data_IF_095350244976
#
_entry.id   IF_095350244976
#
_cell.length_a   1.000
_cell.length_b   1.000
_cell.length_c   1.000
_cell.angle_alpha   90.00
_cell.angle_beta   90.00
_cell.angle_gamma   90.00
#
_symmetry.space_group_name_H-M   'P 1'
#
loop_
_entity.id
_entity.type
_entity.pdbx_description
1 polymer ?
#
# COMPACT_ATOMS: atom_id res chain seq x y z
N UNK A 1 -23.72 65.57 -8.76
CA UNK A 1 -23.28 64.42 -9.33
C UNK A 1 -22.35 63.34 -9.14
N UNK A 2 -22.24 62.57 -8.13
CA UNK A 2 -21.21 61.61 -8.27
C UNK A 2 -21.19 60.48 -8.22
N UNK A 3 -20.82 59.59 -9.31
CA UNK A 3 -20.73 58.08 -9.89
C UNK A 3 -19.79 57.57 -8.90
N UNK A 4 -20.39 56.56 -8.36
CA UNK A 4 -19.70 55.32 -7.20
C UNK A 4 -19.16 54.52 -8.16
N UNK A 5 -17.46 53.94 -7.94
CA UNK A 5 -17.07 52.85 -8.76
C UNK A 5 -17.36 51.95 -8.30
N UNK A 6 -18.35 50.68 -8.96
CA UNK A 6 -19.09 49.78 -9.12
C UNK A 6 -17.78 48.57 -9.42
N UNK A 7 -16.58 48.55 -8.67
CA UNK A 7 -15.90 47.28 -9.00
C UNK A 7 -16.02 46.75 -7.72
N UNK A 8 -16.84 45.23 -7.70
CA UNK A 8 -16.63 44.23 -6.51
C UNK A 8 -15.25 43.46 -7.06
N UNK A 9 -14.84 42.51 -5.47
CA UNK A 9 -13.68 42.08 -5.99
C UNK A 9 -13.78 41.07 -7.50
N UNK A 10 -13.27 40.98 -8.08
CA UNK A 10 -13.58 39.93 -8.89
C UNK A 10 -12.57 38.38 -8.37
N UNK A 11 -12.92 37.53 -7.70
CA UNK A 11 -12.63 36.33 -7.36
C UNK A 11 -12.46 35.65 -8.65
N UNK A 12 -10.98 36.09 -9.22
CA UNK A 12 -10.43 34.45 -10.26
C UNK A 12 -10.52 33.55 -9.25
N UNK A 13 -11.23 32.45 -9.18
CA UNK A 13 -10.76 31.44 -9.09
C UNK A 13 -9.96 31.02 -10.20
N UNK A 14 -8.05 31.04 -9.52
CA UNK A 14 -6.80 30.25 -10.27
C UNK A 14 -7.57 28.86 -10.89
N UNK A 15 -7.78 29.03 -12.38
CA UNK A 15 -7.86 27.67 -13.26
C UNK A 15 -7.08 26.66 -12.63
N UNK A 16 -7.13 25.23 -12.40
CA UNK A 16 -6.33 24.39 -12.11
C UNK A 16 -5.29 24.06 -12.90
N UNK A 17 -4.11 24.23 -12.51
CA UNK A 17 -3.36 24.03 -13.45
C UNK A 17 -3.40 22.17 -13.82
N UNK A 18 -2.87 22.17 -14.91
CA UNK A 18 -3.07 20.97 -15.84
C UNK A 18 -2.37 20.05 -15.19
N UNK A 19 -1.35 19.58 -15.12
CA UNK A 19 -0.33 18.82 -14.43
C UNK A 19 0.42 19.33 -13.23
N UNK A 20 -0.20 18.83 -12.17
CA UNK A 20 0.62 19.05 -10.91
C UNK A 20 1.92 18.05 -10.71
N UNK A 21 3.34 18.79 -10.68
CA UNK A 21 4.20 17.41 -10.39
C UNK A 21 4.10 17.17 -8.85
N UNK A 22 3.28 17.83 -8.08
CA UNK A 22 3.57 17.37 -6.42
C UNK A 22 2.13 17.05 -6.20
N UNK A 23 1.64 16.64 -5.18
CA UNK A 23 0.25 16.58 -4.44
C UNK A 23 -0.12 17.48 -3.41
N UNK A 24 -1.33 18.00 -3.84
CA UNK A 24 -1.81 19.20 -2.82
C UNK A 24 -3.06 19.04 -2.44
N UNK A 25 -3.49 19.44 -1.24
CA UNK A 25 -4.77 19.20 -0.21
C UNK A 25 -5.69 18.98 -1.15
N UNK A 26 -6.52 19.29 -2.51
CA UNK A 26 -7.06 18.69 -3.19
C UNK A 26 -6.96 17.83 -3.76
N UNK A 27 -6.40 16.92 -3.65
CA UNK A 27 -6.17 15.41 -4.16
C UNK A 27 -7.09 14.56 -3.03
N UNK A 28 -6.61 14.83 -1.94
CA UNK A 28 -7.49 14.32 -0.63
C UNK A 28 -9.21 15.07 -0.43
N UNK A 29 -9.36 15.89 -1.19
CA UNK A 29 -10.48 16.44 -0.80
C UNK A 29 -12.06 16.12 -0.93
N UNK A 30 -11.71 14.36 -1.81
CA UNK A 30 -13.11 13.68 -2.88
C UNK A 30 -13.76 14.81 -3.97
N UNK A 31 -12.92 15.67 -4.46
CA UNK A 31 -12.84 16.64 -5.45
C UNK A 31 -12.94 16.47 -6.75
N UNK A 32 -12.50 17.32 -7.99
CA UNK A 32 -11.81 16.65 -9.47
C UNK A 32 -10.86 16.41 -9.22
N UNK A 33 -10.04 16.80 -8.30
CA UNK A 33 -8.28 16.31 -8.30
C UNK A 33 -8.39 15.27 -7.93
N UNK A 34 -8.93 14.83 -6.77
CA UNK A 34 -9.28 13.29 -6.46
C UNK A 34 -9.46 11.81 -7.33
N UNK A 35 -10.48 12.47 -7.69
CA UNK A 35 -11.10 11.75 -8.82
C UNK A 35 -9.67 11.92 -10.55
N UNK A 36 -9.41 12.97 -10.52
CA UNK A 36 -8.04 12.88 -11.94
C UNK A 36 -6.65 11.65 -11.04
N UNK A 37 -6.49 12.25 -9.47
CA UNK A 37 -5.28 11.23 -9.12
C UNK A 37 -5.61 9.33 -9.57
N UNK A 38 -6.96 9.65 -9.26
CA UNK A 38 -7.54 8.03 -9.23
C UNK A 38 -7.37 7.10 -10.56
N UNK A 39 -8.35 8.20 -11.86
CA UNK A 39 -8.60 7.86 -12.79
C UNK A 39 -6.87 7.65 -14.08
N UNK A 40 -5.93 8.73 -13.05
CA UNK A 40 -4.28 8.35 -14.16
C UNK A 40 -3.47 7.79 -13.32
N UNK A 41 -3.91 7.52 -12.03
CA UNK A 41 -2.52 6.95 -11.46
C UNK A 41 -3.11 5.21 -10.66
N UNK A 42 -4.07 5.60 -10.09
CA UNK A 42 -4.78 4.44 -9.22
C UNK A 42 -5.10 3.51 -10.26
N UNK A 43 -6.29 3.57 -10.76
CA UNK A 43 -6.59 2.51 -11.81
C UNK A 43 -5.89 1.97 -13.01
N UNK A 44 -4.87 2.93 -13.52
CA UNK A 44 -4.25 2.48 -14.40
C UNK A 44 -3.27 1.14 -13.82
N UNK A 45 -2.62 1.38 -12.68
CA UNK A 45 -1.95 0.56 -12.05
C UNK A 45 -2.34 -0.32 -11.41
N UNK A 46 -3.35 -0.39 -10.58
CA UNK A 46 -4.08 -1.41 -9.62
C UNK A 46 -5.33 -2.12 -10.47
N UNK A 47 -5.37 -2.24 -11.55
CA UNK A 47 -6.81 -2.15 -12.77
C UNK A 47 -7.04 -3.68 -12.41
N UNK A 48 -8.40 -4.16 -12.13
CA UNK A 48 -9.28 -4.95 -12.00
C UNK A 48 -10.73 -4.78 -12.17
N UNK A 49 -11.25 -6.13 -12.63
CA UNK A 49 -12.90 -5.45 -12.63
C UNK A 49 -13.90 -5.33 -11.16
N UNK A 50 -13.27 -5.38 -10.31
CA UNK A 50 -13.57 -4.92 -9.12
C UNK A 50 -13.47 -4.07 -8.52
N UNK A 51 -12.10 -3.43 -8.73
CA UNK A 51 -11.54 -1.93 -8.81
C UNK A 51 -12.35 -1.14 -9.42
N UNK A 52 -12.16 -0.89 -10.62
CA UNK A 52 -12.79 -0.20 -11.76
C UNK A 52 -14.65 -0.22 -11.58
N UNK A 53 -15.11 -0.13 -10.78
CA UNK A 53 -16.86 -0.66 -10.79
C UNK A 53 -16.55 0.59 -9.91
N UNK A 54 -15.63 1.20 -9.06
CA UNK A 54 -15.85 2.86 -8.95
C UNK A 54 -16.93 2.84 -7.71
N UNK A 55 -17.43 1.79 -7.23
CA UNK A 55 -18.44 1.81 -5.91
C UNK A 55 -17.68 2.21 -4.55
N UNK A 56 -18.72 2.38 -3.78
CA UNK A 56 -17.88 2.53 -2.33
C UNK A 56 -17.36 1.72 -1.60
N UNK A 57 -17.68 0.67 -2.17
CA UNK A 57 -17.04 -1.18 -1.37
C UNK A 57 -16.79 -1.63 -2.74
N UNK A 58 -15.76 -2.52 -2.33
CA UNK A 58 -15.50 -3.86 -3.28
C UNK A 58 -16.55 -4.70 -2.64
N UNK A 59 -17.02 -5.66 -3.94
CA UNK A 59 -17.93 -6.68 -3.74
C UNK A 59 -17.31 -7.58 -4.86
N UNK A 60 -15.99 -8.06 -4.29
CA UNK A 60 -15.68 -9.55 -4.97
C UNK A 60 -16.56 -10.77 -4.79
N UNK A 61 -16.49 -12.00 -5.95
CA UNK A 61 -16.99 -13.40 -6.03
C UNK A 61 -16.38 -13.96 -5.23
N UNK A 62 -17.40 -14.26 -4.16
CA UNK A 62 -16.31 -14.79 -2.85
C UNK A 62 -16.91 -16.22 -2.82
N UNK A 63 -17.69 -16.80 -3.71
CA UNK A 63 -17.90 -17.79 -4.21
C UNK A 63 -17.02 -18.66 -5.22
N UNK A 64 -16.30 -17.83 -5.76
CA UNK A 64 -15.04 -18.19 -6.82
C UNK A 64 -13.73 -18.74 -5.92
N UNK A 65 -13.78 -18.15 -4.53
CA UNK A 65 -12.58 -17.82 -4.07
C UNK A 65 -12.52 -18.91 -2.92
N UNK A 66 -13.21 -19.55 -2.18
CA UNK A 66 -13.90 -20.12 -0.92
C UNK A 66 -14.69 -21.09 -1.83
N UNK A 67 -13.98 -22.69 -0.61
CA UNK A 67 -14.97 -23.78 -0.95
C UNK A 67 -15.61 -24.22 0.78
N UNK A 68 -16.22 -24.96 0.43
CA UNK A 68 -16.92 -25.71 2.05
C UNK A 68 -15.79 -26.02 3.06
N UNK A 69 -16.47 -25.56 4.09
CA UNK A 69 -15.24 -25.44 5.19
C UNK A 69 -14.05 -24.66 5.34
N UNK A 70 -13.45 -23.47 4.50
CA UNK A 70 -12.88 -22.91 4.87
C UNK A 70 -13.15 -21.96 6.19
N UNK A 71 -12.07 -20.67 6.34
CA UNK A 71 -12.03 -20.14 6.91
C UNK A 71 -11.89 -18.93 6.53
N UNK A 72 -11.91 -17.56 6.90
CA UNK A 72 -11.63 -16.42 6.83
C UNK A 72 -10.14 -15.95 7.60
N UNK A 73 -9.47 -15.28 6.72
CA UNK A 73 -8.44 -14.54 7.41
C UNK A 73 -8.51 -13.29 7.25
N UNK A 74 -8.39 -12.23 8.37
CA UNK A 74 -8.02 -11.10 7.83
C UNK A 74 -6.94 -10.50 8.67
N UNK A 75 -6.02 -9.71 8.25
CA UNK A 75 -4.84 -8.60 8.75
C UNK A 75 -5.00 -7.46 8.66
N UNK A 76 -4.35 -6.51 9.02
CA UNK A 76 -4.59 -4.98 8.88
C UNK A 76 -3.02 -4.73 9.83
N UNK A 77 -1.96 -3.83 8.62
CA UNK A 77 -1.03 -3.50 8.76
C UNK A 77 -0.71 -1.72 8.52
N UNK A 78 -0.20 -0.93 9.43
CA UNK A 78 0.00 0.47 8.67
C UNK A 78 1.76 0.27 8.64
N UNK A 79 1.58 0.72 7.36
CA UNK A 79 3.47 1.19 6.72
C UNK A 79 3.66 2.46 6.94
N UNK A 80 5.17 2.96 7.69
CA UNK A 80 5.96 4.02 7.86
C UNK A 80 7.51 3.47 7.79
N UNK A 81 7.98 4.32 6.48
CA UNK A 81 9.42 4.22 6.45
C UNK A 81 9.92 5.51 5.97
N UNK A 82 11.40 5.63 6.41
CA UNK A 82 11.88 6.70 5.55
C UNK A 82 13.26 6.19 5.66
N UNK A 83 13.85 6.68 4.27
CA UNK A 83 13.42 7.15 2.84
C UNK A 83 12.21 5.84 2.54
N UNK A 84 11.37 6.45 1.49
CA UNK A 84 10.42 5.91 1.23
C UNK A 84 10.89 4.92 0.23
N UNK A 85 11.83 5.27 -0.60
CA UNK A 85 13.13 4.21 -1.10
C UNK A 85 14.04 3.71 -0.65
N UNK A 86 14.57 2.63 -0.12
CA UNK A 86 15.83 2.17 0.30
C UNK A 86 16.16 0.35 -0.81
N UNK A 87 17.67 0.27 -0.11
CA UNK A 87 18.16 -0.73 -0.87
C UNK A 87 17.40 -1.72 -0.93
N UNK A 88 16.99 -2.76 -1.85
CA UNK A 88 15.85 -4.17 -1.83
C UNK A 88 14.27 -3.63 -1.80
N UNK A 89 13.93 -2.26 -1.77
CA UNK A 89 12.65 -2.25 -2.17
C UNK A 89 12.03 -0.39 -1.67
N UNK A 90 10.81 -0.47 -1.39
CA UNK A 90 10.08 0.68 -1.20
C UNK A 90 9.11 0.47 -0.21
N UNK A 91 8.51 1.44 0.46
CA UNK A 91 7.03 1.38 1.16
C UNK A 91 6.10 1.00 0.45
N UNK A 92 6.10 0.51 -0.92
CA UNK A 92 4.56 -0.07 -1.40
C UNK A 92 5.43 -1.58 -1.08
N UNK A 93 6.20 -1.66 -2.02
CA UNK A 93 6.33 -3.29 -2.05
C UNK A 93 6.05 -3.93 -0.70
N UNK A 94 6.66 -2.87 0.80
CA UNK A 94 6.43 -3.17 1.78
C UNK A 94 5.31 -3.23 2.28
N UNK A 95 4.35 -2.47 2.00
CA UNK A 95 2.92 -2.86 2.28
C UNK A 95 2.41 -3.78 1.82
N UNK A 96 2.50 -4.36 0.83
CA UNK A 96 1.84 -5.52 0.19
C UNK A 96 2.39 -6.76 0.75
N UNK A 97 3.93 -6.74 0.97
CA UNK A 97 4.81 -8.10 1.60
C UNK A 97 4.28 -8.40 2.82
N UNK A 98 4.05 -7.25 3.57
CA UNK A 98 3.99 -7.60 5.31
C UNK A 98 2.70 -7.95 5.27
N UNK A 99 1.95 -7.56 5.12
CA UNK A 99 0.39 -7.56 5.25
C UNK A 99 -0.09 -9.26 4.51
N UNK A 100 0.62 -10.00 3.03
CA UNK A 100 0.04 -10.97 2.86
C UNK A 100 1.18 -11.77 3.69
N UNK A 101 2.10 -11.83 4.14
CA UNK A 101 3.08 -12.45 5.26
C UNK A 101 2.47 -12.91 6.29
N UNK A 102 1.75 -11.75 6.97
CA UNK A 102 0.60 -12.08 7.63
C UNK A 102 0.06 -13.05 7.80
N UNK A 103 -0.64 -12.84 6.56
CA UNK A 103 -1.97 -14.09 6.28
C UNK A 103 -0.86 -15.70 6.22
N UNK A 104 -0.11 -15.24 5.65
CA UNK A 104 0.51 -16.42 4.99
C UNK A 104 1.53 -17.30 6.96
N UNK A 105 1.38 -16.74 7.96
CA UNK A 105 1.66 -17.16 9.18
C UNK A 105 0.19 -17.72 10.11
N UNK A 106 -0.56 -17.94 9.63
CA UNK A 106 -1.79 -18.03 9.73
C UNK A 106 -2.30 -19.26 8.73
N UNK A 107 -1.66 -19.59 7.74
CA UNK A 107 -1.83 -20.78 6.82
C UNK A 107 -2.85 -20.19 5.96
N UNK A 108 -3.03 -19.20 5.96
CA UNK A 108 -3.90 -18.27 4.87
C UNK A 108 -3.53 -18.21 3.62
N UNK A 109 -4.62 -18.56 2.39
CA UNK A 109 -4.22 -18.26 1.03
C UNK A 109 -4.35 -16.79 0.97
N UNK A 110 -3.85 -15.54 0.69
CA UNK A 110 -4.04 -14.27 0.31
C UNK A 110 -5.43 -14.55 -1.28
N UNK A 111 -6.23 -13.67 -0.80
CA UNK A 111 -6.94 -13.66 -2.09
C UNK A 111 -7.23 -11.75 -2.38
N UNK A 112 -7.27 -11.09 -1.65
CA UNK A 112 -7.74 -9.63 -1.68
C UNK A 112 -6.83 -8.34 -0.28
N UNK A 113 -6.44 -7.27 -1.19
CA UNK A 113 -6.09 -7.10 -0.40
C UNK A 113 -6.59 -5.05 -0.62
N UNK A 114 -6.63 -4.52 0.71
CA UNK A 114 -7.14 -2.72 0.05
C UNK A 114 -5.72 -2.29 0.92
N UNK A 115 -6.06 -0.75 0.44
CA UNK A 115 -4.90 -0.08 0.57
C UNK A 115 -5.65 1.49 0.96
N UNK A 116 -5.19 1.98 1.71
CA UNK A 116 -4.97 3.25 2.35
C UNK A 116 -3.86 4.40 2.59
N UNK A 117 -4.08 5.16 1.53
CA UNK A 117 -2.82 6.32 1.66
C UNK A 117 -2.91 7.77 2.05
N UNK A 118 -2.08 8.00 3.01
CA UNK A 118 -2.14 9.29 3.75
C UNK A 118 -0.83 10.10 3.28
N UNK A 119 -1.02 10.94 2.02
CA UNK A 119 -0.13 11.64 1.27
C UNK A 119 0.18 12.75 2.11
N UNK A 120 1.16 13.18 2.62
CA UNK A 120 1.89 14.53 2.63
C UNK A 120 1.67 16.19 1.08
N UNK A 121 1.31 16.96 1.65
CA UNK A 121 1.47 18.16 0.71
C UNK A 121 2.76 18.50 0.12
N UNK A 122 2.90 18.39 -0.79
CA UNK A 122 4.45 18.64 -1.65
C UNK A 122 4.80 17.30 -1.92
N UNK A 123 4.54 15.98 -1.85
CA UNK A 123 4.91 14.52 -2.09
C UNK A 123 4.82 14.87 -3.76
N UNK A 124 6.47 14.48 -4.16
CA UNK A 124 6.31 14.07 -5.65
C UNK A 124 5.18 13.25 -5.98
N UNK A 125 4.37 13.67 -7.25
CA UNK A 125 3.48 12.57 -8.03
C UNK A 125 4.56 11.15 -8.63
N UNK A 126 5.65 11.80 -9.28
CA UNK A 126 6.91 10.45 -9.72
C UNK A 126 6.83 9.60 -9.17
N UNK A 127 7.30 9.77 -7.07
CA UNK A 127 7.10 9.07 -6.16
C UNK A 127 6.58 8.29 -5.68
N UNK A 128 4.96 9.16 -5.98
CA UNK A 128 3.85 7.95 -5.71
C UNK A 128 3.58 7.22 -6.16
N UNK A 129 3.48 7.23 -7.86
CA UNK A 129 3.74 6.52 -9.15
C UNK A 129 4.71 5.42 -8.87
N UNK A 130 5.35 5.58 -8.79
CA UNK A 130 6.84 4.56 -8.29
C UNK A 130 6.23 4.06 -6.90
N UNK A 131 5.83 3.95 -6.03
CA UNK A 131 5.44 3.72 -5.43
C UNK A 131 4.03 2.37 -5.30
N UNK A 132 3.07 2.98 -5.81
CA UNK A 132 2.11 2.48 -6.57
C UNK A 132 2.27 1.45 -7.76
N UNK A 133 3.27 1.67 -8.23
CA UNK A 133 3.61 0.69 -9.67
C UNK A 133 4.16 -0.51 -9.06
N UNK A 134 5.32 -0.24 -7.60
CA UNK A 134 6.15 -1.24 -6.91
C UNK A 134 4.81 -2.33 -5.83
N UNK A 135 3.58 -1.39 -5.51
CA UNK A 135 2.59 -2.15 -5.25
C UNK A 135 2.20 -3.11 -6.21
N UNK A 136 1.93 -2.35 -7.44
CA UNK A 136 1.41 -3.53 -8.14
C UNK A 136 2.62 -4.84 -8.25
N UNK A 137 3.48 -4.33 -9.10
CA UNK A 137 4.63 -5.68 -9.04
C UNK A 137 4.48 -6.88 -7.89
N UNK A 138 4.66 -6.52 -6.73
CA UNK A 138 4.54 -7.09 -5.61
C UNK A 138 3.13 -8.18 -5.12
N UNK A 139 2.14 -7.06 -5.52
CA UNK A 139 0.91 -7.70 -5.55
C UNK A 139 0.39 -8.97 -7.22
N UNK A 140 1.22 -8.89 -7.86
CA UNK A 140 1.08 -9.61 -8.57
C UNK A 140 1.92 -10.80 -8.63
N UNK A 141 3.28 -10.51 -7.91
CA UNK A 141 4.63 -11.41 -7.53
C UNK A 141 3.57 -12.38 -5.98
N UNK A 142 2.49 -11.84 -5.36
CA UNK A 142 2.19 -12.52 -4.21
C UNK A 142 0.25 -13.29 -4.63
N UNK A 143 0.36 -12.70 -6.15
CA UNK A 143 -1.20 -13.30 -6.83
C UNK A 143 -1.81 -12.97 -6.23
N UNK A 144 -2.19 -11.75 -5.49
CA UNK A 144 -3.34 -10.96 -5.30
C UNK A 144 -3.60 -10.00 -5.64
N UNK A 145 -4.57 -9.25 -5.47
CA UNK A 145 -5.72 -8.27 -6.05
C UNK A 145 -6.39 -7.32 -4.88
N UNK A 146 -5.44 -6.19 -5.15
CA UNK A 146 -5.93 -4.77 -4.68
C UNK A 146 -7.10 -4.26 -5.42
N UNK A 147 -8.04 -4.25 -4.30
CA UNK A 147 -9.43 -4.37 -4.23
C UNK A 147 -10.23 -3.10 -4.24
N UNK A 148 -9.96 -2.39 -2.92
CA UNK A 148 -10.20 -1.03 -2.72
C UNK A 148 -9.16 -0.23 -2.32
N UNK A 149 -9.32 1.12 -1.83
CA UNK A 149 -8.63 1.91 -1.69
C UNK A 149 -9.42 3.33 -1.28
N UNK A 150 -8.62 3.79 -0.20
CA UNK A 150 -8.64 5.46 0.28
C UNK A 150 -7.56 6.50 -0.38
N UNK A 151 -7.86 7.88 -0.31
CA UNK A 151 -6.82 8.51 -0.45
C UNK A 151 -6.69 9.89 0.51
N UNK A 152 -6.03 10.17 1.44
CA UNK A 152 -6.40 11.43 2.23
C UNK A 152 -4.79 12.17 1.75
N UNK A 153 -5.23 13.36 1.85
CA UNK A 153 -3.95 14.66 2.02
C UNK A 153 -4.05 15.28 3.29
N UNK A 154 -2.62 15.52 3.94
CA UNK A 154 -2.22 16.29 4.89
C UNK A 154 -1.81 17.61 4.54
N UNK A 155 -1.60 18.50 5.26
CA UNK A 155 -0.68 20.06 5.10
C UNK A 155 0.84 19.18 5.35
N UNK A 156 0.98 20.04 4.78
CA UNK A 156 2.68 20.11 4.86
C UNK A 156 3.49 19.97 6.25
N UNK A 157 4.29 19.41 6.94
CA UNK A 157 5.06 19.07 7.97
C UNK A 157 4.11 18.15 8.97
N UNK A 158 2.79 17.39 8.67
CA UNK A 158 1.79 16.72 9.58
C UNK A 158 2.17 14.97 9.16
N UNK A 159 2.87 15.04 7.94
CA UNK A 159 3.36 13.92 7.87
C UNK A 159 4.95 13.37 7.38
N UNK A 160 5.42 11.92 7.18
CA UNK A 160 6.73 11.88 6.33
C UNK A 160 6.67 11.87 5.04
N UNK A 161 5.72 12.46 4.11
CA UNK A 161 5.82 12.38 2.73
C UNK A 161 4.44 11.33 2.49
N UNK A 162 4.70 9.81 3.16
CA UNK A 162 3.79 8.97 2.57
C UNK A 162 3.42 8.04 4.20
N UNK A 163 2.37 7.60 3.84
CA UNK A 163 1.86 6.57 5.18
C UNK A 163 0.92 5.43 4.47
N UNK A 164 1.18 4.38 4.49
CA UNK A 164 0.18 3.02 3.48
C UNK A 164 -0.29 2.21 4.48
N UNK A 165 -1.46 2.42 4.59
CA UNK A 165 -2.28 1.25 5.15
C UNK A 165 -3.15 0.09 5.02
N UNK A 166 -2.55 -1.39 5.13
CA UNK A 166 -3.61 -2.27 4.39
C UNK A 166 -4.26 -3.32 5.11
N UNK A 167 -5.02 -3.94 4.57
CA UNK A 167 -6.12 -4.70 5.09
C UNK A 167 -5.99 -5.93 3.82
N UNK A 168 -5.54 -6.91 4.23
CA UNK A 168 -5.57 -8.53 3.76
C UNK A 168 -6.42 -9.48 3.83
N UNK A 169 -7.00 -9.55 2.86
CA UNK A 169 -8.12 -10.74 3.10
C UNK A 169 -7.88 -12.30 2.92
N UNK A 170 -7.80 -13.00 2.93
CA UNK A 170 -7.40 -14.62 2.87
C UNK A 170 -8.24 -15.62 3.15
N UNK A 171 -8.19 -17.07 2.41
CA UNK A 171 -9.05 -18.38 2.92
C UNK A 171 -7.77 -19.12 3.52
N UNK A 172 -8.28 -19.95 4.84
CA UNK A 172 -7.67 -21.31 5.53
C UNK A 172 -8.35 -22.17 4.83
N UNK A 173 -7.48 -23.04 4.16
CA UNK A 173 -7.96 -24.21 4.08
C UNK A 173 -8.64 -25.05 4.67
N UNK A 174 -9.90 -26.03 4.83
CA UNK A 174 -10.81 -26.67 5.82
C UNK A 174 -9.44 -27.75 6.27
N UNK A 175 -9.43 -27.81 7.58
CA UNK A 175 -8.67 -28.85 8.10
C UNK A 175 -7.47 -28.12 8.22
N UNK A 176 -6.92 -26.92 7.78
CA UNK A 176 -5.25 -26.30 7.93
C UNK A 176 -5.76 -25.75 9.50
N UNK A 177 -4.46 -25.96 9.92
CA UNK A 177 -4.62 -24.88 11.53
C UNK A 177 -3.08 -24.65 11.65
N UNK A 178 -2.80 -23.50 11.27
CA UNK A 178 -1.22 -22.93 11.43
C UNK A 178 -1.44 -21.95 12.32
N UNK A 179 -0.56 -21.94 13.59
CA UNK A 179 -0.15 -21.19 15.10
C UNK A 179 0.81 -21.56 15.69
N UNK A 180 1.48 -20.19 16.00
CA UNK A 180 2.41 -20.40 16.65
C UNK A 180 2.75 -21.09 18.13
N UNK A 181 1.24 -20.74 18.65
CA UNK A 181 1.12 -21.62 19.87
C UNK A 181 1.01 -23.06 19.50
N UNK A 182 0.90 -23.85 18.56
CA UNK A 182 1.24 -24.83 18.41
C UNK A 182 2.32 -25.44 18.21
N UNK A 183 3.52 -24.58 18.50
CA UNK A 183 5.09 -25.10 18.57
C UNK A 183 5.26 -25.26 19.97
N UNK A 184 6.19 -26.97 19.83
CA UNK A 184 6.10 -27.81 20.56
C UNK A 184 8.21 -27.95 21.18
N UNK A 185 8.02 -28.25 22.03
CA UNK A 185 9.80 -28.43 22.54
C UNK A 185 9.85 -29.86 21.40
N UNK A 186 11.57 -29.62 20.72
CA UNK A 186 11.93 -30.75 19.69
C UNK A 186 11.48 -30.23 18.21
N UNK A 187 10.52 -29.59 17.82
CA UNK A 187 10.25 -29.02 16.94
C UNK A 187 11.47 -28.35 15.71
N UNK A 188 11.11 -28.77 14.70
CA UNK A 188 12.86 -27.91 13.88
C UNK A 188 12.18 -26.36 13.42
N UNK A 189 13.42 -25.74 13.90
CA UNK A 189 13.08 -24.37 13.01
C UNK A 189 13.48 -24.22 11.59
N UNK A 190 13.05 -23.75 11.14
CA UNK A 190 13.56 -23.66 9.34
C UNK A 190 13.09 -22.27 9.20
N UNK A 191 14.62 -21.50 8.67
CA UNK A 191 14.50 -20.44 7.80
C UNK A 191 14.45 -20.29 6.94
N UNK A 192 13.75 -19.20 6.19
CA UNK A 192 13.54 -19.00 4.91
C UNK A 192 14.41 -17.93 4.43
N UNK A 193 15.36 -17.58 5.36
CA UNK A 193 16.83 -16.73 4.66
C UNK A 193 17.24 -15.86 5.69
N UNK A 194 17.98 -14.70 5.92
CA UNK A 194 18.73 -13.57 6.86
C UNK A 194 17.83 -13.21 7.73
N UNK A 195 18.11 -12.75 8.77
CA UNK A 195 17.13 -12.07 9.47
C UNK A 195 17.51 -10.68 9.73
N UNK A 196 16.85 -10.24 9.85
CA UNK A 196 16.98 -8.70 9.48
C UNK A 196 17.68 -7.08 8.90
N UNK A 197 17.81 -7.88 7.66
CA UNK A 197 18.09 -6.94 7.02
C UNK A 197 17.59 -5.96 6.43
N UNK A 198 15.87 -6.10 6.20
CA UNK A 198 15.16 -4.54 5.90
C UNK A 198 15.77 -3.60 6.84
N UNK A 199 15.39 -3.93 7.98
CA UNK A 199 16.26 -2.68 9.47
C UNK A 199 17.15 -2.02 9.13
N UNK A 200 18.65 -2.95 8.51
CA UNK A 200 20.02 -2.37 8.47
C UNK A 200 19.59 -1.68 6.90
N UNK A 201 19.09 -2.22 5.70
CA UNK A 201 19.11 -1.45 4.74
C UNK A 201 18.59 -0.34 5.05
N UNK A 202 17.49 -0.02 5.78
CA UNK A 202 16.68 1.36 6.08
C UNK A 202 17.91 2.06 6.64
N UNK A 203 18.41 1.69 7.54
CA UNK A 203 19.65 2.40 8.48
C UNK A 203 20.64 3.25 7.80
N UNK A 204 21.11 2.26 6.74
CA UNK A 204 22.26 2.64 5.88
C UNK A 204 21.56 3.45 4.73
N UNK A 205 20.00 3.87 4.47
CA UNK A 205 19.54 4.47 3.41
C UNK A 205 19.58 6.06 3.88
N UNK A 206 19.19 6.06 5.28
CA UNK A 206 19.15 7.28 6.09
C UNK A 206 20.50 7.67 6.47
N UNK A 207 21.78 6.76 6.32
CA UNK A 207 23.06 7.48 6.72
C UNK A 207 23.74 7.26 7.99
N UNK A 208 22.73 6.22 8.85
CA UNK A 208 23.29 6.25 10.55
C UNK A 208 23.71 4.83 10.19
N UNK A 209 24.29 4.19 9.48
CA UNK A 209 25.18 2.81 9.51
C UNK A 209 25.78 3.06 8.19
N UNK A 210 27.24 2.50 7.86
CA UNK A 210 27.79 2.41 6.88
C UNK A 210 28.56 1.36 6.94
N UNK A 211 28.71 0.35 5.70
CA UNK A 211 29.08 -0.67 5.71
C UNK A 211 29.99 -0.59 4.27
N UNK A 212 30.67 -1.56 4.09
CA UNK A 212 31.92 -1.99 3.04
C UNK A 212 31.10 -2.46 1.97
N UNK A 213 29.85 -3.82 2.30
CA UNK A 213 29.00 -4.33 1.30
C UNK A 213 27.53 -3.68 1.64
N UNK A 214 26.98 -3.30 -0.09
CA UNK A 214 25.59 -3.04 0.06
C UNK A 214 25.15 -4.36 0.69
N UNK A 215 24.18 -3.97 1.64
CA UNK A 215 22.98 -4.64 2.44
C UNK A 215 21.54 -4.26 1.67
N UNK A 216 20.99 -5.37 0.67
CA UNK A 216 19.16 -4.87 0.88
C UNK A 216 18.30 -5.54 1.76
N UNK A 217 17.49 -5.07 1.61
CA UNK A 217 15.78 -5.73 2.40
C UNK A 217 15.83 -6.72 1.89
N UNK A 218 15.21 -7.55 2.49
CA UNK A 218 14.67 -8.75 2.68
C UNK A 218 13.31 -9.19 1.89
N UNK A 219 12.70 -8.06 2.11
CA UNK A 219 11.09 -8.09 1.78
C UNK A 219 10.69 -8.49 0.44
N UNK A 220 9.60 -9.66 0.66
CA UNK A 220 9.61 -11.01 -0.19
C UNK A 220 8.34 -11.11 0.32
N UNK A 221 7.35 -12.14 -0.77
CA UNK A 221 6.27 -12.64 -0.01
C UNK A 221 6.54 -14.21 0.10
N UNK A 222 5.86 -14.76 0.85
CA UNK A 222 6.71 -15.80 1.77
C UNK A 222 5.20 -16.97 1.32
N UNK A 223 4.17 -15.97 0.92
CA UNK A 223 2.83 -17.23 1.12
C UNK A 223 2.99 -18.55 -0.01
N UNK A 224 3.66 -18.66 -1.14
CA UNK A 224 4.04 -19.44 -1.67
C UNK A 224 4.83 -20.74 -0.67
N UNK A 225 5.65 -19.86 -0.12
CA UNK A 225 6.65 -20.89 0.45
C UNK A 225 5.89 -20.78 1.68
N UNK A 226 5.09 -20.60 2.18
CA UNK A 226 4.47 -21.67 3.49
C UNK A 226 3.61 -22.44 3.26
N UNK A 227 2.86 -22.38 1.72
CA UNK A 227 1.84 -23.48 1.24
C UNK A 227 2.51 -25.04 0.70
N UNK A 228 3.91 -24.89 0.35
CA UNK A 228 4.53 -25.79 -0.21
C UNK A 228 4.74 -26.80 1.44
#
# INVERSE_FOLDING_TARGET
MNEKPTGGPQLSCPLPLPHHDRIVLGHGSGGKLTGELIEHLFYPALDNPVLLRGDDAAVPPIEEAMEEGDSLAVSTDAHIVQPLFFPGGDIGRLAICGTVNDLAMVGAQPLWITASFILEEGLSYEDLERVVQSMRDAADEAGITVIAGDTKVVEHGQADGLYISTTGVGRIPAGRETSGRNARPGDALLLSGTIGDHGIAVLVARGELAFETEITSDITPLSSLVEA
#
